data_IF_372343544007
#
_entry.id   IF_372343544007
#
_cell.length_a   1.000
_cell.length_b   1.000
_cell.length_c   1.000
_cell.angle_alpha   90.00
_cell.angle_beta   90.00
_cell.angle_gamma   90.00
#
_symmetry.space_group_name_H-M   'P 1'
#
loop_
_entity.id
_entity.type
_entity.pdbx_description
1 polymer ?
#
# COMPACT_ATOMS: atom_id res chain seq x y z
N UNK A 1 18.51 45.98 -42.34
CA UNK A 1 18.22 46.25 -41.03
C UNK A 1 18.48 45.45 -39.61
N UNK A 2 19.84 46.23 -39.65
CA UNK A 2 20.09 47.23 -38.82
C UNK A 2 19.29 46.80 -37.07
N UNK A 3 19.91 46.65 -35.79
CA UNK A 3 21.57 46.77 -35.34
C UNK A 3 21.49 46.13 -34.15
N UNK A 4 23.29 45.82 -33.72
CA UNK A 4 23.76 44.96 -32.47
C UNK A 4 23.30 46.28 -31.55
N UNK A 5 23.34 45.33 -30.31
CA UNK A 5 24.43 45.85 -29.20
C UNK A 5 23.63 46.86 -27.64
N UNK A 6 23.40 46.34 -26.55
CA UNK A 6 24.50 46.17 -25.51
C UNK A 6 23.55 45.46 -24.52
N UNK A 7 24.49 45.33 -23.33
CA UNK A 7 24.31 45.05 -22.01
C UNK A 7 24.30 46.48 -21.01
N UNK A 8 23.70 45.75 -19.78
CA UNK A 8 23.76 47.12 -18.67
C UNK A 8 23.56 46.36 -17.25
N UNK A 9 24.50 46.25 -16.44
CA UNK A 9 24.31 46.21 -14.97
C UNK A 9 24.20 47.07 -13.94
N UNK A 10 23.19 46.94 -12.90
CA UNK A 10 22.88 48.14 -12.22
C UNK A 10 23.26 47.29 -10.48
N UNK A 11 23.90 47.85 -10.08
CA UNK A 11 24.43 47.83 -8.48
C UNK A 11 23.91 49.20 -7.88
N UNK A 12 23.23 48.93 -6.70
CA UNK A 12 23.20 50.00 -6.02
C UNK A 12 24.07 49.66 -4.76
N UNK A 13 24.54 50.53 -3.83
CA UNK A 13 25.30 50.50 -3.02
C UNK A 13 25.21 51.96 -1.84
N UNK A 14 25.68 51.86 -0.91
CA UNK A 14 25.84 52.59 0.66
C UNK A 14 24.18 53.67 1.38
N UNK A 15 24.18 52.78 2.52
CA UNK A 15 24.70 54.21 3.18
C UNK A 15 25.59 53.41 4.59
N UNK A 16 26.54 54.13 5.09
CA UNK A 16 26.55 53.55 6.57
C UNK A 16 26.65 55.21 7.50
N UNK A 17 26.74 54.64 8.68
CA UNK A 17 26.47 55.58 9.88
C UNK A 17 27.43 54.48 11.12
N UNK A 18 28.00 55.43 11.84
CA UNK A 18 29.04 55.03 12.53
C UNK A 18 28.72 55.20 14.04
N UNK A 19 29.92 54.30 14.21
CA UNK A 19 30.01 53.88 15.76
C UNK A 19 30.12 54.83 16.95
N UNK A 20 29.89 54.26 18.21
CA UNK A 20 30.30 54.29 19.70
C UNK A 20 30.25 53.01 20.53
N UNK A 21 30.94 52.84 21.29
CA UNK A 21 31.38 51.95 22.30
C UNK A 21 31.09 52.36 23.67
N UNK A 22 30.99 51.61 24.40
CA UNK A 22 30.50 52.04 25.99
C UNK A 22 29.96 50.52 26.68
N UNK A 23 31.35 50.26 27.56
CA UNK A 23 31.07 48.57 28.33
C UNK A 23 30.19 48.62 29.46
N UNK A 24 29.78 47.94 29.93
CA UNK A 24 29.41 47.03 31.29
C UNK A 24 28.01 46.20 31.38
N UNK A 25 28.07 45.43 31.95
CA UNK A 25 27.21 44.55 32.62
C UNK A 25 26.56 43.36 31.85
N UNK A 26 27.38 42.15 32.87
CA UNK A 26 26.70 40.87 32.36
C UNK A 26 25.51 40.41 33.37
N UNK A 27 24.16 40.02 32.70
CA UNK A 27 23.40 39.26 33.82
C UNK A 27 23.84 37.54 33.59
N UNK A 28 23.58 37.26 34.25
CA UNK A 28 23.68 35.49 34.12
C UNK A 28 22.51 35.00 33.13
N UNK A 29 23.53 33.54 32.85
CA UNK A 29 22.83 32.82 32.27
C UNK A 29 21.52 32.04 32.87
N UNK A 30 20.52 32.25 32.06
CA UNK A 30 19.49 31.23 32.25
C UNK A 30 19.41 30.56 30.48
N UNK A 31 20.21 29.60 31.33
CA UNK A 31 19.63 28.59 30.53
C UNK A 31 18.42 28.33 30.18
N UNK A 32 18.56 28.49 28.76
CA UNK A 32 16.86 28.62 27.78
C UNK A 32 17.46 26.77 27.99
N UNK A 33 16.12 26.23 28.22
CA UNK A 33 16.07 24.83 28.02
C UNK A 33 15.31 24.82 26.60
N UNK A 34 16.13 23.92 26.02
CA UNK A 34 16.00 23.32 24.18
C UNK A 34 14.58 23.02 24.57
N UNK A 35 13.64 23.17 24.00
CA UNK A 35 12.55 22.68 23.77
C UNK A 35 12.84 21.11 23.64
N UNK A 36 12.76 20.16 23.86
CA UNK A 36 12.98 18.58 24.14
C UNK A 36 12.00 18.61 22.49
N UNK A 37 12.49 17.83 21.27
CA UNK A 37 11.53 17.56 20.74
C UNK A 37 10.48 16.83 21.13
N UNK A 38 9.20 16.90 21.00
CA UNK A 38 7.69 16.24 20.98
C UNK A 38 8.51 14.86 20.49
N UNK A 39 8.25 14.20 21.03
CA UNK A 39 8.42 12.44 21.15
C UNK A 39 7.50 12.63 20.16
N UNK A 40 7.22 11.93 18.79
CA UNK A 40 6.38 11.73 17.77
C UNK A 40 5.43 10.48 18.49
N UNK A 41 4.27 10.44 17.86
CA UNK A 41 3.19 9.41 17.96
C UNK A 41 4.32 7.96 18.32
N UNK A 42 3.77 6.97 18.70
CA UNK A 42 4.04 5.68 18.77
C UNK A 42 3.54 5.21 17.34
N UNK A 43 2.72 5.72 16.64
CA UNK A 43 2.33 5.29 15.16
C UNK A 43 3.33 6.29 14.19
N UNK A 44 3.79 7.33 14.20
CA UNK A 44 4.67 7.91 13.64
C UNK A 44 6.11 7.63 13.99
N UNK A 45 6.63 6.36 14.62
CA UNK A 45 8.15 6.15 14.98
C UNK A 45 8.87 5.29 13.92
N UNK A 46 9.86 5.35 13.80
CA UNK A 46 10.63 4.57 12.55
C UNK A 46 10.20 2.92 12.53
N UNK A 47 9.90 2.86 13.89
CA UNK A 47 9.97 1.01 13.88
C UNK A 47 8.45 1.15 13.40
N UNK A 48 7.31 1.92 13.52
CA UNK A 48 5.56 1.59 13.31
C UNK A 48 6.19 1.75 11.37
N UNK A 49 6.96 2.72 10.75
CA UNK A 49 7.06 3.29 9.75
C UNK A 49 7.70 1.83 8.87
N UNK A 50 8.46 1.22 9.52
CA UNK A 50 9.18 -0.36 8.84
C UNK A 50 8.07 -0.91 8.94
N UNK A 51 7.14 -1.34 10.12
CA UNK A 51 6.35 -2.10 10.08
C UNK A 51 5.27 -2.16 8.95
N UNK A 52 4.66 -1.26 8.85
CA UNK A 52 3.31 -0.39 7.35
C UNK A 52 4.16 -0.93 6.53
N UNK A 53 5.42 -0.55 5.74
CA UNK A 53 5.91 -0.38 4.62
C UNK A 53 6.02 -1.84 4.28
N UNK A 54 6.89 -2.88 5.34
CA UNK A 54 7.06 -4.42 5.21
C UNK A 54 5.70 -4.86 4.67
N UNK A 55 4.15 -4.47 5.76
CA UNK A 55 3.30 -5.17 5.52
C UNK A 55 2.61 -4.75 4.26
N UNK A 56 2.75 -3.53 3.80
CA UNK A 56 1.95 -2.98 2.34
C UNK A 56 2.81 -3.54 1.16
N UNK A 57 4.41 -3.57 1.04
CA UNK A 57 5.14 -4.03 0.16
C UNK A 57 4.74 -5.57 -0.30
N UNK A 58 4.78 -6.53 0.55
CA UNK A 58 4.26 -7.77 0.74
C UNK A 58 2.92 -8.22 0.74
N UNK A 59 2.05 -7.23 1.24
CA UNK A 59 0.80 -7.00 0.52
C UNK A 59 0.54 -6.99 -0.78
N UNK A 60 0.60 -5.87 -1.52
CA UNK A 60 1.07 -5.36 -2.84
C UNK A 60 1.67 -6.93 -3.87
N UNK A 61 2.60 -7.08 -2.97
CA UNK A 61 3.52 -8.38 -4.10
C UNK A 61 2.52 -9.44 -4.38
N UNK A 62 1.49 -10.21 -3.08
CA UNK A 62 0.20 -11.08 -3.28
C UNK A 62 -0.07 -10.78 -4.15
N UNK A 63 -1.02 -9.44 -4.45
CA UNK A 63 -2.21 -8.88 -5.37
C UNK A 63 -1.46 -8.67 -6.79
N UNK A 64 0.00 -8.43 -6.90
CA UNK A 64 0.75 -8.85 -8.06
C UNK A 64 0.36 -9.81 -8.36
N UNK A 65 0.84 -10.91 -7.74
CA UNK A 65 1.12 -11.73 -8.31
C UNK A 65 -0.57 -12.30 -8.69
N UNK A 66 -1.27 -12.12 -7.86
CA UNK A 66 -2.86 -12.58 -7.86
C UNK A 66 -3.29 -12.44 -9.77
N UNK A 67 -3.05 -11.01 -9.99
CA UNK A 67 -3.26 -9.92 -11.07
C UNK A 67 -2.51 -10.05 -12.03
N UNK A 68 -1.15 -10.64 -11.64
CA UNK A 68 -0.53 -11.41 -13.04
C UNK A 68 -0.97 -12.78 -13.62
N UNK A 69 -1.18 -13.99 -12.53
CA UNK A 69 -1.77 -14.98 -13.03
C UNK A 69 -2.94 -14.96 -13.35
N UNK A 70 -4.08 -14.01 -12.89
CA UNK A 70 -5.14 -13.21 -13.54
C UNK A 70 -5.01 -13.26 -14.78
N UNK A 71 -4.21 -12.80 -15.09
CA UNK A 71 -4.16 -12.39 -16.99
C UNK A 71 -3.25 -13.38 -17.66
N UNK A 72 -2.11 -14.09 -16.92
CA UNK A 72 -2.09 -15.12 -16.91
C UNK A 72 -3.25 -16.31 -18.17
N UNK A 73 -3.99 -16.61 -17.44
CA UNK A 73 -5.18 -17.38 -17.03
C UNK A 73 -6.35 -17.43 -18.07
N UNK A 74 -6.76 -16.13 -17.90
CA UNK A 74 -7.48 -15.08 -19.04
C UNK A 74 -7.10 -14.92 -20.10
N UNK A 75 -6.19 -15.19 -20.90
CA UNK A 75 -5.02 -14.44 -21.80
C UNK A 75 -5.04 -13.44 -22.02
N UNK A 76 -4.81 -12.30 -21.00
CA UNK A 76 -4.70 -11.04 -21.31
C UNK A 76 -3.04 -10.43 -21.20
N UNK A 77 -2.39 -10.79 -22.37
CA UNK A 77 -1.15 -10.60 -22.60
C UNK A 77 -0.37 -9.23 -22.00
N UNK A 78 -0.91 -8.40 -22.48
CA UNK A 78 -0.18 -6.94 -21.95
C UNK A 78 -0.58 -6.62 -20.76
N UNK A 79 -1.20 -6.62 -19.78
CA UNK A 79 -2.04 -6.81 -18.69
C UNK A 79 -0.80 -7.76 -17.81
N UNK A 80 -0.68 -9.39 -18.41
CA UNK A 80 0.28 -9.77 -17.68
C UNK A 80 1.95 -9.47 -17.85
N UNK A 81 2.33 -8.74 -19.06
CA UNK A 81 3.56 -8.15 -18.49
C UNK A 81 3.67 -6.57 -18.26
N UNK A 82 2.30 -6.14 -17.59
CA UNK A 82 2.34 -4.74 -16.96
C UNK A 82 2.64 -5.33 -15.68
N UNK A 83 1.62 -6.29 -14.76
CA UNK A 83 2.18 -6.82 -13.73
C UNK A 83 3.11 -8.12 -13.23
N UNK A 84 4.21 -8.08 -14.38
CA UNK A 84 5.01 -9.16 -14.70
C UNK A 84 6.60 -7.78 -13.92
N UNK A 85 6.21 -6.92 -14.45
CA UNK A 85 6.57 -5.45 -14.52
C UNK A 85 7.01 -5.00 -12.96
N UNK A 86 5.74 -5.06 -11.99
CA UNK A 86 5.47 -4.68 -11.22
C UNK A 86 5.68 -5.66 -10.38
N UNK A 87 5.87 -6.81 -10.09
CA UNK A 87 6.29 -7.65 -9.24
C UNK A 87 8.28 -7.53 -9.48
N UNK A 88 8.80 -7.27 -10.49
CA UNK A 88 10.10 -6.50 -10.37
C UNK A 88 10.68 -5.43 -9.94
N UNK A 89 9.37 -4.55 -10.00
CA UNK A 89 9.28 -2.95 -9.22
C UNK A 89 9.31 -3.45 -8.20
N UNK A 90 8.18 -4.01 -7.21
CA UNK A 90 7.84 -4.74 -5.86
C UNK A 90 9.16 -5.36 -5.11
N UNK A 91 9.29 -5.67 -5.91
CA UNK A 91 10.71 -6.90 -5.51
C UNK A 91 12.20 -6.06 -5.31
N UNK A 92 12.01 -4.87 -5.73
CA UNK A 92 13.14 -3.87 -5.79
C UNK A 92 12.99 -2.71 -4.58
N UNK A 93 11.79 -2.86 -4.27
CA UNK A 93 11.48 -1.96 -3.02
C UNK A 93 11.28 -2.93 -1.73
N UNK A 94 11.02 -3.77 -1.96
CA UNK A 94 11.61 -4.58 -0.47
C UNK A 94 12.72 -4.92 -0.86
N UNK A 95 13.71 -5.25 -1.56
CA UNK A 95 15.24 -5.27 -1.58
C UNK A 95 16.01 -3.94 -0.70
N UNK A 96 15.15 -2.56 -1.20
CA UNK A 96 16.22 -1.40 -1.19
C UNK A 96 15.24 -1.26 0.81
N UNK A 97 14.23 -2.00 1.05
CA UNK A 97 13.98 -1.82 2.40
C UNK A 97 14.82 -2.83 3.48
N UNK A 98 15.44 -3.65 3.14
CA UNK A 98 16.48 -4.83 3.30
C UNK A 98 18.12 -3.99 3.49
N UNK A 99 18.23 -3.35 2.42
CA UNK A 99 19.48 -2.39 2.19
C UNK A 99 19.59 -1.39 3.65
N UNK A 100 18.10 -0.90 4.05
CA UNK A 100 18.34 0.39 4.66
C UNK A 100 18.28 -0.62 5.79
N UNK A 101 18.29 -1.71 6.15
CA UNK A 101 18.88 -2.55 7.71
C UNK A 101 20.15 -3.22 7.96
N UNK A 102 20.72 -4.01 6.61
CA UNK A 102 21.43 -4.61 6.88
C UNK A 102 22.56 -4.22 5.85
N UNK A 103 22.46 -3.06 4.92
CA UNK A 103 22.80 -2.99 3.59
C UNK A 103 23.78 -3.33 2.05
N UNK A 104 23.72 -2.85 1.43
CA UNK A 104 23.95 -3.43 0.00
C UNK A 104 24.12 -4.96 -0.13
N UNK A 105 25.58 -5.46 0.49
CA UNK A 105 25.61 -6.98 0.29
C UNK A 105 24.00 -7.97 0.90
N UNK A 106 23.33 -7.40 1.65
CA UNK A 106 22.25 -8.32 2.49
C UNK A 106 21.09 -7.91 1.38
N UNK A 107 20.71 -6.74 0.81
CA UNK A 107 19.92 -6.70 0.00
C UNK A 107 20.19 -7.59 -1.59
N UNK A 108 21.35 -7.11 -1.99
CA UNK A 108 22.14 -8.19 -3.17
C UNK A 108 21.43 -9.78 -3.31
N UNK A 109 21.80 -10.82 -1.95
CA UNK A 109 21.43 -11.60 -1.33
C UNK A 109 19.85 -11.98 -1.49
N UNK A 110 18.90 -11.10 -0.85
CA UNK A 110 17.47 -10.87 -0.90
C UNK A 110 17.12 -10.80 -2.13
N UNK A 111 17.66 -9.77 -2.95
CA UNK A 111 16.59 -9.59 -4.50
C UNK A 111 17.26 -11.27 -5.08
N UNK A 112 18.15 -12.19 -4.79
CA UNK A 112 18.36 -13.39 -6.06
C UNK A 112 17.46 -14.30 -5.32
N UNK A 113 16.98 -14.52 -3.88
CA UNK A 113 16.32 -15.35 -3.33
C UNK A 113 14.59 -14.87 -3.57
N UNK A 114 14.47 -13.64 -3.77
CA UNK A 114 13.04 -12.82 -4.16
C UNK A 114 12.83 -13.50 -5.51
N UNK A 115 13.61 -12.95 -6.24
CA UNK A 115 14.03 -12.77 -7.86
C UNK A 115 13.45 -14.82 -8.23
N UNK A 116 13.89 -15.40 -7.29
CA UNK A 116 14.04 -16.79 -7.57
C UNK A 116 12.49 -17.03 -7.44
N UNK A 117 12.06 -16.37 -6.45
CA UNK A 117 10.34 -17.01 -5.72
C UNK A 117 9.74 -16.36 -6.89
N UNK A 118 9.99 -15.22 -7.31
CA UNK A 118 9.18 -14.70 -8.57
C UNK A 118 8.85 -15.66 -9.84
N UNK A 119 10.32 -15.62 -10.31
CA UNK A 119 9.98 -16.77 -11.20
C UNK A 119 9.32 -18.26 -11.38
N UNK A 120 9.24 -18.43 -9.87
CA UNK A 120 8.94 -20.14 -10.01
C UNK A 120 6.84 -20.38 -9.43
N UNK A 121 6.92 -18.32 -9.29
CA UNK A 121 5.70 -18.25 -9.44
C UNK A 121 4.72 -18.59 -10.46
N UNK A 122 5.32 -17.52 -11.41
CA UNK A 122 5.89 -17.32 -13.33
C UNK A 122 5.66 -18.66 -13.23
N UNK A 123 6.52 -19.41 -13.51
CA UNK A 123 6.78 -20.53 -14.15
C UNK A 123 5.73 -21.99 -13.81
N UNK A 124 4.81 -21.74 -12.70
CA UNK A 124 3.73 -22.18 -11.67
C UNK A 124 2.61 -22.34 -12.88
N UNK A 125 2.59 -20.54 -12.95
CA UNK A 125 1.09 -19.94 -13.80
C UNK A 125 1.34 -20.67 -14.97
N UNK A 126 2.44 -20.74 -15.75
CA UNK A 126 2.94 -20.76 -17.01
C UNK A 126 2.56 -22.23 -17.35
N UNK A 127 3.28 -23.33 -16.05
CA UNK A 127 2.99 -24.35 -15.98
C UNK A 127 1.43 -25.03 -16.55
N UNK A 128 0.55 -24.20 -15.59
CA UNK A 128 -0.57 -24.06 -15.50
C UNK A 128 -1.05 -24.18 -16.94
N UNK A 129 -1.00 -23.19 -17.33
CA UNK A 129 -2.15 -22.40 -18.35
C UNK A 129 -1.47 -23.39 -19.87
N UNK A 130 -0.16 -23.91 -20.03
CA UNK A 130 0.34 -24.73 -20.73
C UNK A 130 0.52 -26.06 -21.01
N UNK A 131 -0.91 -26.38 -19.93
CA UNK A 131 -1.05 -27.73 -19.25
C UNK A 131 0.46 -28.68 -18.96
N UNK A 132 1.48 -28.12 -18.76
CA UNK A 132 2.72 -28.83 -19.14
C UNK A 132 2.74 -29.16 -16.71
N UNK A 133 2.34 -30.24 -16.91
CA UNK A 133 2.92 -30.88 -15.45
C UNK A 133 3.80 -30.81 -14.94
N UNK A 134 5.27 -31.34 -15.99
CA UNK A 134 6.45 -31.09 -15.01
C UNK A 134 7.05 -30.00 -14.69
N UNK A 135 6.28 -28.90 -15.95
CA UNK A 135 7.01 -27.19 -15.53
C UNK A 135 6.08 -26.99 -14.01
N UNK A 136 4.70 -26.97 -13.70
CA UNK A 136 4.24 -26.92 -12.37
C UNK A 136 4.64 -27.42 -12.10
N UNK A 137 4.63 -28.75 -11.52
CA UNK A 137 5.23 -29.75 -10.43
C UNK A 137 6.78 -29.43 -10.22
N UNK A 138 7.28 -28.95 -10.94
CA UNK A 138 8.82 -28.86 -10.71
C UNK A 138 9.24 -27.28 -10.08
N UNK A 139 7.77 -26.08 -10.43
CA UNK A 139 7.71 -24.70 -9.95
C UNK A 139 7.56 -24.62 -8.55
N UNK A 140 6.49 -25.69 -8.46
CA UNK A 140 5.84 -25.41 -6.66
C UNK A 140 7.01 -26.65 -6.22
N UNK A 141 7.59 -27.91 -6.01
CA UNK A 141 8.69 -27.88 -5.66
C UNK A 141 10.49 -26.82 -5.65
N UNK A 142 9.90 -26.05 -6.21
CA UNK A 142 10.91 -25.18 -6.37
C UNK A 142 10.79 -24.15 -5.17
N UNK A 143 9.61 -23.83 -5.11
CA UNK A 143 8.99 -22.87 -4.21
C UNK A 143 9.12 -22.98 -2.58
N UNK A 144 8.74 -24.65 -2.37
CA UNK A 144 9.11 -25.37 -1.36
C UNK A 144 10.21 -25.85 -0.81
N UNK A 145 10.91 -26.59 -1.53
CA UNK A 145 11.94 -26.74 -1.03
C UNK A 145 13.53 -26.33 -1.68
N UNK A 146 13.26 -24.54 -2.56
CA UNK A 146 14.59 -24.08 -2.95
C UNK A 146 13.84 -22.56 -1.96
N UNK A 147 13.39 -21.77 -2.34
CA UNK A 147 13.19 -20.72 -2.12
C UNK A 147 12.50 -20.68 -0.19
N UNK A 148 11.55 -21.24 0.59
CA UNK A 148 11.57 -21.44 1.34
C UNK A 148 12.86 -21.58 2.37
N UNK A 149 13.65 -22.41 2.14
CA UNK A 149 14.96 -22.94 3.05
C UNK A 149 15.69 -21.46 2.78
N UNK A 150 16.20 -21.04 1.68
CA UNK A 150 16.97 -20.11 1.58
C UNK A 150 16.74 -18.88 2.13
N UNK A 151 15.07 -18.20 1.90
CA UNK A 151 14.54 -17.49 2.67
C UNK A 151 14.60 -17.60 4.19
N UNK A 152 14.26 -18.67 4.89
CA UNK A 152 14.34 -19.17 6.14
C UNK A 152 15.65 -18.67 6.61
N UNK A 153 16.85 -19.25 6.18
CA UNK A 153 18.18 -19.12 6.46
C UNK A 153 18.29 -17.62 6.69
N UNK A 154 18.36 -16.63 5.18
CA UNK A 154 18.78 -15.46 5.07
C UNK A 154 18.17 -15.36 6.70
N UNK A 155 17.05 -14.97 6.86
CA UNK A 155 16.65 -13.98 7.92
C UNK A 155 16.81 -14.66 9.14
N UNK A 156 17.08 -15.93 9.28
CA UNK A 156 17.58 -16.51 10.48
C UNK A 156 18.77 -16.06 11.01
N UNK A 157 20.04 -15.98 9.83
CA UNK A 157 21.24 -15.24 9.38
C UNK A 157 21.15 -13.59 10.03
N UNK A 158 20.44 -12.63 8.96
CA UNK A 158 20.44 -11.30 9.28
C UNK A 158 19.54 -10.71 10.51
N UNK A 159 18.62 -11.64 10.84
CA UNK A 159 17.47 -10.77 11.91
C UNK A 159 17.20 -12.03 13.28
N UNK A 160 18.06 -12.89 12.87
CA UNK A 160 17.96 -13.63 14.16
C UNK A 160 16.67 -14.35 14.72
N UNK A 161 15.72 -14.00 13.27
CA UNK A 161 14.52 -15.06 13.40
C UNK A 161 14.63 -16.32 13.58
N UNK A 162 13.86 -17.05 14.50
CA UNK A 162 14.18 -18.20 14.50
C UNK A 162 13.66 -19.46 13.40
N UNK A 163 14.15 -20.63 12.57
CA UNK A 163 14.38 -21.13 11.30
C UNK A 163 12.97 -21.48 11.34
N UNK A 164 12.28 -22.53 12.05
CA UNK A 164 10.89 -23.23 12.38
C UNK A 164 9.58 -22.13 12.28
N UNK A 165 9.35 -21.14 12.86
CA UNK A 165 8.75 -20.21 12.56
C UNK A 165 8.58 -19.52 11.22
N UNK A 166 9.83 -18.90 10.86
CA UNK A 166 9.83 -18.47 9.53
C UNK A 166 9.51 -19.38 8.28
N UNK A 167 10.13 -20.43 8.49
CA UNK A 167 9.52 -21.77 7.68
C UNK A 167 8.25 -21.86 7.58
N UNK A 168 8.05 -21.69 8.41
CA UNK A 168 6.34 -22.49 8.21
C UNK A 168 5.37 -21.07 8.10
N UNK A 169 5.77 -19.82 8.35
CA UNK A 169 5.19 -19.11 7.61
C UNK A 169 5.23 -18.51 5.80
N UNK A 170 6.67 -18.85 5.82
CA UNK A 170 6.96 -18.74 4.50
C UNK A 170 5.81 -20.49 3.25
N UNK A 171 5.99 -21.07 4.38
CA UNK A 171 5.13 -22.41 3.62
C UNK A 171 3.59 -22.24 2.87
N UNK A 172 3.53 -21.75 4.14
CA UNK A 172 2.03 -21.15 4.33
C UNK A 172 1.29 -20.32 3.43
N UNK A 173 2.39 -19.25 3.52
CA UNK A 173 2.38 -18.10 2.31
C UNK A 173 2.59 -18.63 0.72
N UNK A 174 3.19 -19.87 0.51
CA UNK A 174 3.43 -20.33 -0.84
C UNK A 174 2.41 -21.23 -1.25
N UNK A 175 1.38 -22.18 -0.49
CA UNK A 175 0.59 -23.16 -0.10
C UNK A 175 -0.55 -21.91 -0.84
N UNK A 176 -1.13 -20.64 0.06
CA UNK A 176 -2.03 -20.20 -0.13
C UNK A 176 -2.10 -19.32 -1.01
N UNK A 177 -0.73 -19.05 -1.95
CA UNK A 177 -0.50 -18.44 -3.39
C UNK A 177 -0.88 -19.14 -4.66
N UNK A 178 -0.47 -20.73 -3.62
CA UNK A 178 -0.72 -21.43 -5.25
C UNK A 178 -2.07 -21.74 -5.15
N UNK A 179 -2.98 -22.49 -4.32
CA UNK A 179 -4.26 -22.55 -4.17
C UNK A 179 -5.07 -21.24 -4.88
N UNK A 180 -4.81 -19.74 -4.28
CA UNK A 180 -5.29 -18.27 -5.55
C UNK A 180 -4.86 -19.06 -6.92
N UNK A 181 -3.74 -19.50 -7.42
CA UNK A 181 -3.27 -19.16 -8.91
C UNK A 181 -3.97 -20.61 -9.22
N UNK A 182 -4.61 -22.13 -8.76
CA UNK A 182 -5.39 -23.13 -9.10
C UNK A 182 -6.61 -22.46 -9.29
N UNK A 183 -7.22 -21.60 -8.21
CA UNK A 183 -8.73 -21.75 -7.97
C UNK A 183 -8.99 -20.60 -9.39
N UNK A 184 -8.18 -19.59 -9.75
CA UNK A 184 -7.96 -18.90 -11.07
C UNK A 184 -8.26 -19.32 -12.31
N UNK A 185 -7.32 -20.48 -12.39
CA UNK A 185 -7.41 -21.19 -13.53
C UNK A 185 -8.40 -22.54 -13.55
N UNK A 186 -9.17 -22.71 -12.85
CA UNK A 186 -10.34 -22.78 -12.53
C UNK A 186 -11.53 -22.78 -12.89
N UNK A 187 -11.42 -21.30 -12.78
CA UNK A 187 -12.15 -20.28 -12.87
C UNK A 187 -13.02 -19.99 -11.96
N UNK A 188 -12.81 -20.32 -10.67
CA UNK A 188 -13.95 -20.50 -9.30
C UNK A 188 -13.87 -19.25 -8.81
N UNK A 189 -13.97 -18.20 -9.08
CA UNK A 189 -13.99 -16.72 -8.46
C UNK A 189 -14.24 -16.48 -7.28
N UNK A 190 -15.22 -16.86 -6.19
CA UNK A 190 -15.56 -17.03 -5.26
C UNK A 190 -14.12 -17.15 -4.29
N UNK A 191 -13.86 -18.55 -4.47
CA UNK A 191 -12.46 -18.95 -3.86
C UNK A 191 -10.85 -18.51 -4.33
N UNK A 192 -10.63 -17.87 -5.54
CA UNK A 192 -9.94 -16.94 -5.75
C UNK A 192 -10.02 -15.53 -4.96
N UNK A 193 -11.31 -14.99 -4.81
CA UNK A 193 -11.24 -13.77 -3.84
C UNK A 193 -10.92 -14.31 -1.97
N UNK A 194 -11.24 -15.27 -1.97
CA UNK A 194 -11.31 -16.07 -0.59
C UNK A 194 -9.81 -16.50 -0.18
N UNK A 195 -9.36 -17.13 -1.43
CA UNK A 195 -7.58 -17.29 -1.50
C UNK A 195 -6.41 -16.04 -1.20
N UNK A 196 -7.23 -15.23 -2.00
CA UNK A 196 -6.37 -14.20 -2.66
C UNK A 196 -6.70 -13.41 -1.07
N UNK A 197 -7.51 -12.71 -0.44
CA UNK A 197 -7.07 -12.50 1.20
C UNK A 197 -6.65 -12.86 2.53
N UNK A 198 -6.71 -14.62 2.63
CA UNK A 198 -6.09 -14.84 2.95
C UNK A 198 -4.65 -15.37 2.76
N UNK A 199 -4.00 -14.91 1.52
CA UNK A 199 -2.78 -15.11 1.22
C UNK A 199 -1.76 -13.48 1.77
N UNK A 200 -3.25 -12.46 1.49
CA UNK A 200 -2.51 -11.11 1.30
C UNK A 200 -2.61 -10.70 2.89
N UNK A 201 -3.55 -11.60 4.27
CA UNK A 201 -3.52 -11.71 5.41
C UNK A 201 -2.07 -11.99 5.63
N UNK A 202 -2.01 -13.11 5.09
CA UNK A 202 -0.37 -13.96 5.62
C UNK A 202 1.05 -13.58 5.55
N UNK A 203 0.83 -12.34 4.44
CA UNK A 203 1.76 -11.54 3.88
C UNK A 203 2.47 -10.35 5.01
N UNK A 204 0.94 -10.23 5.68
CA UNK A 204 1.45 -8.97 7.10
C UNK A 204 1.31 -9.86 8.20
N UNK A 205 1.32 -10.90 8.65
CA UNK A 205 2.04 -12.09 9.51
C UNK A 205 3.73 -11.95 8.65
N UNK A 206 3.87 -12.66 7.98
CA UNK A 206 5.90 -12.22 7.45
C UNK A 206 6.07 -10.80 8.03
N UNK A 207 5.46 -9.87 7.32
CA UNK A 207 5.48 -8.29 7.65
C UNK A 207 6.43 -8.25 8.98
N UNK A 208 4.83 -8.15 9.91
CA UNK A 208 5.10 -8.47 11.28
C UNK A 208 6.64 -8.86 11.91
N UNK A 209 6.39 -9.85 11.51
CA UNK A 209 7.47 -10.82 11.98
C UNK A 209 8.77 -10.54 11.90
N UNK A 210 8.98 -9.53 10.32
CA UNK A 210 10.36 -9.26 10.03
C UNK A 210 10.65 -7.92 10.60
N UNK A 211 9.61 -6.95 10.63
CA UNK A 211 9.69 -5.40 11.21
C UNK A 211 10.34 -5.53 12.30
N UNK A 212 9.11 -6.42 13.53
CA UNK A 212 9.13 -6.59 14.91
C UNK A 212 10.90 -7.31 15.20
N UNK A 213 11.82 -7.90 14.04
CA UNK A 213 12.80 -8.87 14.38
C UNK A 213 13.73 -7.93 14.08
N UNK A 214 13.49 -7.20 12.66
CA UNK A 214 14.50 -5.57 12.38
C UNK A 214 14.61 -4.45 13.22
N UNK A 215 13.25 -4.27 13.92
CA UNK A 215 13.38 -3.07 14.80
C UNK A 215 14.26 -3.49 16.04
N UNK A 216 13.74 -4.53 16.40
CA UNK A 216 14.85 -5.43 17.90
C UNK A 216 16.16 -5.37 17.97
N UNK A 217 16.90 -5.90 16.38
CA UNK A 217 18.19 -6.24 16.34
C UNK A 217 18.63 -4.60 15.86
N UNK A 218 17.82 -3.89 15.48
CA UNK A 218 18.75 -1.85 15.29
C UNK A 218 17.94 -0.86 16.37
N UNK A 219 17.39 -0.38 17.08
CA UNK A 219 16.68 0.01 17.88
C UNK A 219 17.29 1.38 17.19
N UNK A 220 18.54 1.53 17.36
CA UNK A 220 19.18 2.91 16.88
C UNK A 220 18.55 3.81 15.87
N UNK A 221 18.49 2.23 14.59
CA UNK A 221 17.59 2.53 13.22
C UNK A 221 16.48 3.12 13.25
N UNK A 222 15.71 2.55 14.09
CA UNK A 222 14.47 1.91 14.08
C UNK A 222 13.81 2.20 15.32
N UNK A 223 14.07 3.62 16.19
CA UNK A 223 13.66 3.73 17.23
C UNK A 223 12.46 3.67 17.46
N UNK A 224 11.09 3.33 18.21
CA UNK A 224 9.88 2.78 19.02
C UNK A 224 9.49 1.68 18.82
N UNK A 225 8.21 1.11 19.64
CA UNK A 225 8.09 -0.27 19.60
C UNK A 225 7.24 -0.45 18.47
N UNK A 226 7.20 -1.72 17.42
CA UNK A 226 6.45 -1.73 16.36
C UNK A 226 5.26 -2.28 16.80
N UNK A 227 5.05 -2.97 17.82
CA UNK A 227 3.51 -4.04 18.59
C UNK A 227 2.73 -2.77 19.47
N UNK A 228 3.07 -1.64 19.35
CA UNK A 228 2.58 -0.57 20.12
C UNK A 228 1.35 -0.81 19.54
N UNK A 229 -0.39 -0.58 20.36
CA UNK A 229 -1.65 -0.55 19.68
C UNK A 229 -1.42 0.49 18.54
N UNK A 230 -1.70 1.49 18.73
CA UNK A 230 -1.45 3.00 17.57
C UNK A 230 -1.05 2.57 16.57
N UNK A 231 0.53 1.32 16.68
CA UNK A 231 0.99 0.85 15.21
C UNK A 231 0.30 -0.18 14.51
N UNK A 232 -0.51 -0.98 15.95
CA UNK A 232 -1.72 -1.95 15.25
C UNK A 232 -2.78 -1.06 14.55
N UNK A 233 -3.07 -0.19 15.14
CA UNK A 233 -4.19 0.55 14.43
C UNK A 233 -3.63 1.34 12.85
N UNK A 234 -2.67 1.44 12.95
CA UNK A 234 -2.06 2.39 11.48
C UNK A 234 -1.61 1.02 10.13
N UNK A 235 -1.37 0.04 10.90
CA UNK A 235 -0.91 -1.14 9.97
C UNK A 235 -2.25 -1.91 9.52
N UNK A 236 -3.24 -1.59 10.25
CA UNK A 236 -4.49 -2.37 9.98
C UNK A 236 -5.33 -1.25 8.89
N UNK A 237 -4.77 -0.19 9.38
CA UNK A 237 -5.92 0.90 8.61
C UNK A 237 -5.29 0.82 6.96
N UNK A 238 -4.03 1.07 6.64
CA UNK A 238 -3.15 0.72 5.45
C UNK A 238 -3.33 -0.61 5.00
N UNK A 239 -3.02 -1.72 5.58
CA UNK A 239 -3.38 -2.86 4.67
C UNK A 239 -4.54 -2.92 4.44
N UNK A 240 -5.85 -2.75 4.87
CA UNK A 240 -7.23 -2.99 4.59
C UNK A 240 -7.20 -1.59 3.36
N UNK A 241 -7.42 -0.40 3.79
CA UNK A 241 -6.90 0.39 2.19
C UNK A 241 -6.11 0.16 0.89
N UNK A 242 -5.19 -0.59 1.48
CA UNK A 242 -4.16 -1.13 0.10
C UNK A 242 -4.99 -2.62 -0.76
N UNK A 243 -5.96 -3.15 0.06
CA UNK A 243 -6.04 -4.31 -0.47
C UNK A 243 -7.94 -3.64 -0.89
N UNK A 244 -8.50 -3.32 -0.43
CA UNK A 244 -9.76 -2.20 -0.58
C UNK A 244 -9.68 -1.40 -2.51
N UNK A 245 -8.67 -0.73 -2.31
CA UNK A 245 -7.90 -0.26 -3.71
C UNK A 245 -7.68 -1.12 -5.00
N UNK A 246 -6.91 -1.88 -4.84
CA UNK A 246 -7.04 -3.51 -5.46
C UNK A 246 -8.22 -4.47 -6.00
N UNK A 247 -9.03 -4.42 -4.99
CA UNK A 247 -10.32 -4.88 -4.87
C UNK A 247 -11.31 -4.55 -5.86
N UNK A 248 -11.35 -3.03 -5.70
CA UNK A 248 -12.02 -1.79 -6.25
C UNK A 248 -11.36 -1.95 -7.66
N UNK A 249 -10.19 -1.76 -8.18
CA UNK A 249 -10.00 -2.01 -9.50
C UNK A 249 -10.17 -3.45 -10.11
N UNK A 250 -10.37 -4.85 -9.23
CA UNK A 250 -10.92 -6.02 -10.03
C UNK A 250 -12.23 -5.73 -10.18
N UNK A 251 -12.92 -4.89 -9.19
CA UNK A 251 -14.74 -4.83 -9.24
C UNK A 251 -14.74 -4.27 -10.70
N UNK A 252 -13.86 -2.66 -10.80
CA UNK A 252 -14.22 -2.51 -11.92
C UNK A 252 -13.82 -3.14 -13.39
N UNK A 253 -12.63 -3.34 -13.14
CA UNK A 253 -11.93 -4.10 -14.69
C UNK A 253 -13.08 -5.00 -14.96
N UNK A 254 -13.81 -5.86 -14.38
CA UNK A 254 -14.60 -7.01 -14.52
C UNK A 254 -15.69 -6.15 -14.84
N UNK A 255 -16.43 -5.50 -14.40
CA UNK A 255 -17.47 -4.44 -14.72
C UNK A 255 -17.44 -4.06 -16.05
N UNK A 256 -16.36 -3.17 -16.44
CA UNK A 256 -15.80 -2.30 -17.61
C UNK A 256 -16.11 -4.12 -18.55
N UNK A 257 -15.54 -4.62 -18.42
CA UNK A 257 -15.15 -5.88 -19.75
C UNK A 257 -16.85 -6.76 -19.33
N UNK A 258 -17.86 -6.43 -18.62
CA UNK A 258 -18.96 -7.66 -18.61
C UNK A 258 -18.84 -9.09 -18.04
N UNK A 259 -17.79 -8.61 -17.19
CA UNK A 259 -17.88 -10.14 -16.41
C UNK A 259 -18.51 -10.73 -15.34
N UNK A 260 -19.69 -10.60 -15.54
CA UNK A 260 -20.40 -10.42 -14.21
C UNK A 260 -20.72 -11.93 -13.45
N UNK A 261 -19.71 -12.81 -13.80
CA UNK A 261 -19.17 -14.16 -12.48
C UNK A 261 -17.86 -14.00 -12.20
N UNK A 262 -17.16 -13.20 -12.31
CA UNK A 262 -15.81 -12.50 -11.79
C UNK A 262 -16.28 -10.97 -10.90
N UNK A 263 -17.17 -10.61 -11.55
CA UNK A 263 -17.54 -8.91 -11.06
C UNK A 263 -18.47 -9.26 -9.50
N UNK A 264 -19.40 -10.74 -9.68
CA UNK A 264 -20.12 -10.52 -8.27
C UNK A 264 -19.10 -10.93 -7.07
N UNK A 265 -18.22 -11.64 -7.85
CA UNK A 265 -17.07 -12.34 -6.47
C UNK A 265 -15.89 -11.10 -5.87
N UNK A 266 -15.90 -10.23 -6.90
CA UNK A 266 -14.85 -9.43 -6.46
C UNK A 266 -16.20 -8.32 -5.85
N UNK A 267 -16.82 -8.01 -6.00
CA UNK A 267 -18.22 -7.08 -4.96
C UNK A 267 -18.32 -7.86 -4.00
N UNK A 268 -18.33 -9.38 -3.95
CA UNK A 268 -18.56 -9.58 -2.62
C UNK A 268 -17.47 -9.29 -1.54
N UNK A 269 -15.80 -9.49 -1.88
CA UNK A 269 -15.08 -9.12 -1.40
C UNK A 269 -14.76 -7.79 -1.11
N UNK A 270 -14.95 -6.83 -2.08
CA UNK A 270 -15.01 -5.59 -2.05
C UNK A 270 -15.70 -4.80 -0.63
N UNK A 271 -16.82 -5.63 -0.89
CA UNK A 271 -17.68 -5.28 0.73
C UNK A 271 -17.46 -5.77 1.70
N UNK A 272 -16.83 -7.03 1.75
CA UNK A 272 -16.19 -7.75 3.16
C UNK A 272 -15.11 -6.96 3.68
N UNK A 273 -14.32 -6.14 2.40
CA UNK A 273 -13.19 -5.69 3.22
C UNK A 273 -13.86 -3.91 3.52
N UNK A 274 -14.43 -3.79 2.79
CA UNK A 274 -15.52 -2.12 3.44
C UNK A 274 -15.88 -2.42 4.81
N UNK A 275 -16.74 -3.33 5.14
CA UNK A 275 -16.81 -4.13 6.58
C UNK A 275 -15.91 -4.16 7.22
N UNK A 276 -14.64 -4.45 7.01
CA UNK A 276 -14.13 -4.47 8.15
C UNK A 276 -12.94 -3.09 8.37
N UNK A 277 -13.22 -2.13 7.49
CA UNK A 277 -13.08 -0.59 7.94
C UNK A 277 -13.56 0.04 8.57
N UNK A 278 -15.31 -0.43 8.33
CA UNK A 278 -16.07 0.39 8.73
C UNK A 278 -15.98 -0.28 10.36
N UNK A 279 -15.64 -1.76 10.66
CA UNK A 279 -15.69 -2.28 11.91
C UNK A 279 -14.07 -1.61 12.73
N UNK A 280 -13.19 -1.24 12.07
CA UNK A 280 -12.32 -0.47 12.45
C UNK A 280 -12.66 0.81 12.77
N UNK A 281 -13.12 1.42 12.02
CA UNK A 281 -13.68 2.81 12.72
C UNK A 281 -15.20 2.41 13.50
N UNK A 282 -15.83 2.13 13.76
CA UNK A 282 -16.60 1.58 14.77
C UNK A 282 -15.97 1.41 16.07
N UNK A 283 -14.98 0.26 16.63
CA UNK A 283 -13.95 -0.19 17.56
C UNK A 283 -13.60 1.36 17.29
N UNK A 284 -12.89 2.26 17.24
CA UNK A 284 -11.76 3.26 17.48
C UNK A 284 -12.97 4.44 18.26
N UNK A 285 -14.08 4.55 17.13
CA UNK A 285 -14.85 5.90 17.37
C UNK A 285 -16.53 5.68 17.76
N UNK A 286 -16.59 4.20 17.77
CA UNK A 286 -17.76 3.93 18.67
C UNK A 286 -18.91 3.78 17.00
N UNK A 287 -20.13 3.01 17.77
CA UNK A 287 -20.60 2.04 16.86
C UNK A 287 -21.49 3.36 15.56
N UNK A 288 -22.20 4.72 16.01
CA UNK A 288 -22.61 5.47 15.19
C UNK A 288 -21.63 6.13 13.95
N UNK A 289 -20.13 6.10 14.55
CA UNK A 289 -18.93 6.58 13.47
C UNK A 289 -19.38 5.52 12.43
N UNK A 290 -18.56 4.17 12.84
CA UNK A 290 -18.56 2.99 12.36
C UNK A 290 -20.23 3.11 10.59
N UNK A 291 -21.04 3.31 11.38
CA UNK A 291 -22.44 3.07 10.26
C UNK A 291 -22.15 4.39 9.43
N UNK A 292 -21.61 5.59 9.91
CA UNK A 292 -21.75 6.55 8.84
C UNK A 292 -20.77 6.04 7.97
N UNK A 293 -19.35 5.87 8.28
CA UNK A 293 -18.11 4.96 7.44
C UNK A 293 -19.03 4.33 6.45
N UNK A 294 -19.55 3.20 6.89
CA UNK A 294 -20.04 2.26 5.71
C UNK A 294 -21.11 2.95 4.85
N UNK A 295 -22.05 3.98 5.46
CA UNK A 295 -22.99 4.38 4.56
C UNK A 295 -22.00 5.02 2.92
N UNK A 296 -20.85 6.03 3.67
CA UNK A 296 -19.88 7.18 3.01
C UNK A 296 -19.32 6.45 1.74
N UNK A 297 -18.91 5.15 2.93
CA UNK A 297 -17.23 4.24 1.87
C UNK A 297 -18.99 3.46 1.09
N UNK A 298 -19.64 2.73 1.21
CA UNK A 298 -20.50 2.00 0.48
C UNK A 298 -21.04 2.97 -0.92
N UNK A 299 -21.51 4.13 -0.75
CA UNK A 299 -21.74 5.16 -1.46
C UNK A 299 -20.86 5.25 -2.88
N UNK A 300 -19.35 5.39 -2.25
CA UNK A 300 -18.19 5.60 -2.92
C UNK A 300 -18.03 4.32 -3.84
N UNK A 301 -17.81 3.22 -3.15
CA UNK A 301 -17.86 1.36 -4.34
C UNK A 301 -18.92 1.42 -4.92
N UNK A 302 -20.05 1.63 -5.40
CA UNK A 302 -21.51 1.58 -6.10
C UNK A 302 -21.21 2.87 -6.99
N UNK A 303 -20.83 4.41 -6.73
CA UNK A 303 -19.88 4.88 -8.01
C UNK A 303 -18.89 4.12 -8.70
N UNK A 304 -18.11 3.89 -7.94
CA UNK A 304 -17.27 3.34 -8.87
C UNK A 304 -17.58 2.08 -9.90
N UNK A 305 -18.77 1.33 -9.05
CA UNK A 305 -19.29 0.40 -10.34
C UNK A 305 -19.86 1.44 -12.01
N UNK A 306 -20.55 2.17 -10.93
CA UNK A 306 -21.60 2.96 -12.30
C UNK A 306 -20.64 3.36 -13.13
N UNK A 307 -19.47 4.30 -12.33
CA UNK A 307 -18.18 4.80 -13.53
C UNK A 307 -17.62 3.65 -14.54
N UNK A 308 -17.41 2.51 -13.88
CA UNK A 308 -16.93 1.60 -14.80
C UNK A 308 -17.72 0.63 -15.79
N UNK A 309 -19.03 0.99 -15.49
CA UNK A 309 -19.91 0.40 -16.62
C UNK A 309 -20.04 0.83 -17.89
N UNK A 310 -21.29 0.40 -18.70
CA UNK A 310 -21.36 1.01 -19.92
C UNK A 310 -22.69 2.16 -19.85
N UNK A 311 -22.54 2.82 -18.50
CA UNK A 311 -23.67 3.77 -18.86
C UNK A 311 -23.78 4.89 -19.80
N UNK A 312 -24.55 5.68 -20.44
CA UNK A 312 -24.12 7.16 -20.99
C UNK A 312 -23.49 7.88 -20.29
N UNK A 313 -23.03 8.93 -20.95
CA UNK A 313 -21.98 9.76 -20.63
C UNK A 313 -22.47 10.39 -19.52
N UNK A 314 -23.92 10.96 -19.38
CA UNK A 314 -24.60 11.73 -18.26
C UNK A 314 -24.53 10.91 -16.96
N UNK A 315 -25.01 9.83 -16.61
CA UNK A 315 -24.57 8.59 -15.88
C UNK A 315 -23.25 8.14 -15.49
N UNK A 316 -22.49 8.47 -16.40
CA UNK A 316 -21.08 8.67 -16.11
C UNK A 316 -20.57 9.22 -15.25
N UNK A 317 -20.86 11.03 -16.07
CA UNK A 317 -20.51 12.32 -15.31
C UNK A 317 -20.98 12.31 -13.81
N UNK A 318 -22.19 12.02 -13.89
CA UNK A 318 -22.83 11.97 -12.25
C UNK A 318 -22.18 11.37 -11.38
N UNK A 319 -21.68 9.91 -11.69
CA UNK A 319 -20.71 9.08 -10.99
C UNK A 319 -19.56 9.89 -10.50
N UNK A 320 -18.95 10.33 -11.71
CA UNK A 320 -17.80 11.06 -11.51
C UNK A 320 -17.90 12.23 -10.45
N UNK A 321 -18.88 13.00 -10.85
CA UNK A 321 -19.08 14.35 -9.91
C UNK A 321 -19.30 13.58 -8.25
N UNK A 322 -20.11 12.73 -8.21
CA UNK A 322 -20.51 12.02 -6.67
C UNK A 322 -18.95 11.50 -6.17
N UNK A 323 -18.41 10.60 -6.85
CA UNK A 323 -16.78 10.37 -6.25
C UNK A 323 -16.10 11.59 -6.25
N UNK A 324 -15.94 12.62 -6.73
CA UNK A 324 -15.53 14.00 -6.44
C UNK A 324 -15.32 14.95 -5.60
N UNK A 325 -16.83 15.01 -5.67
CA UNK A 325 -17.42 15.68 -5.00
C UNK A 325 -18.02 15.44 -3.39
N UNK A 326 -18.97 14.43 -3.90
CA UNK A 326 -20.07 14.16 -2.77
C UNK A 326 -19.33 13.34 -2.10
N UNK A 327 -18.84 11.81 -2.08
CA UNK A 327 -17.73 11.37 -1.29
C UNK A 327 -16.73 12.06 -0.66
N UNK A 328 -16.19 12.34 -1.66
CA UNK A 328 -15.07 13.60 -0.80
C UNK A 328 -15.02 14.44 0.30
N UNK A 329 -16.92 15.34 0.09
CA UNK A 329 -16.52 16.24 1.17
C UNK A 329 -17.51 14.94 2.60
N UNK A 330 -17.95 14.27 2.08
CA UNK A 330 -18.46 13.41 3.11
C UNK A 330 -17.72 12.68 3.88
N UNK A 331 -16.77 12.15 3.50
CA UNK A 331 -15.99 11.54 4.11
C UNK A 331 -14.76 12.64 4.59
N UNK A 332 -14.42 13.37 4.57
CA UNK A 332 -13.61 14.72 4.42
C UNK A 332 -14.45 14.83 6.22
N UNK A 333 -15.61 15.37 6.04
CA UNK A 333 -16.38 15.47 7.24
C UNK A 333 -16.59 14.49 7.91
N UNK A 334 -16.55 13.41 8.33
CA UNK A 334 -16.39 12.13 8.95
C UNK A 334 -15.29 11.81 9.63
N UNK A 335 -14.03 12.03 8.87
CA UNK A 335 -12.96 11.83 9.30
C UNK A 335 -12.97 13.17 10.06
N UNK A 336 -12.75 14.64 9.72
CA UNK A 336 -12.58 15.36 10.74
C UNK A 336 -13.82 15.51 11.81
N UNK A 337 -14.64 15.00 11.88
CA UNK A 337 -15.62 15.28 13.36
C UNK A 337 -15.03 13.63 14.11
N UNK A 338 -14.02 12.83 13.74
CA UNK A 338 -13.88 11.64 14.14
C UNK A 338 -12.39 11.60 14.95
N UNK A 339 -11.77 12.62 14.24
CA UNK A 339 -9.89 12.63 14.29
C UNK A 339 -10.17 14.33 14.69
N UNK A 340 -10.59 15.23 14.33
CA UNK A 340 -10.29 16.63 14.66
C UNK A 340 -9.62 17.11 12.88
N UNK A 341 -9.11 15.74 12.59
CA UNK A 341 -8.36 16.48 11.12
C UNK A 341 -8.70 17.52 10.21
N UNK A 342 -7.89 18.19 9.75
CA UNK A 342 -8.54 19.56 8.91
C UNK A 342 -9.31 19.14 7.85
N UNK A 343 -10.46 19.24 7.62
CA UNK A 343 -11.31 19.08 5.91
C UNK A 343 -9.91 19.13 4.87
N UNK A 344 -9.70 20.46 4.55
CA UNK A 344 -8.73 20.46 3.88
C UNK A 344 -7.75 19.26 2.78
N UNK A 345 -7.04 19.10 4.51
CA UNK A 345 -5.66 18.14 4.56
C UNK A 345 -6.26 16.69 4.42
N UNK A 346 -7.88 15.89 4.37
CA UNK A 346 -7.83 14.82 4.43
C UNK A 346 -8.67 15.12 2.51
N UNK A 347 -9.55 16.00 2.63
CA UNK A 347 -10.25 16.28 1.50
C UNK A 347 -8.92 15.83 -0.17
N UNK A 348 -7.66 16.89 0.46
CA UNK A 348 -6.36 16.07 -0.71
C UNK A 348 -6.63 15.16 -1.01
N UNK A 349 -5.99 14.13 0.03
CA UNK A 349 -5.73 12.77 -0.19
C UNK A 349 -6.69 12.15 -0.40
N UNK A 350 -7.75 12.09 -0.08
CA UNK A 350 -9.34 11.66 -0.85
C UNK A 350 -9.16 11.96 -2.38
N UNK A 351 -9.42 12.87 -2.47
CA UNK A 351 -9.35 13.73 -4.17
C UNK A 351 -8.00 12.70 -5.42
N UNK A 352 -7.16 12.84 -4.10
CA UNK A 352 -5.98 12.61 -5.26
C UNK A 352 -6.47 10.67 -5.54
N UNK A 353 -6.35 10.13 -4.45
CA UNK A 353 -7.05 8.54 -4.69
C UNK A 353 -7.86 8.59 -5.56
N UNK A 354 -9.44 9.37 -5.20
CA UNK A 354 -10.46 8.88 -6.52
C UNK A 354 -9.37 9.43 -7.55
N UNK A 355 -8.67 10.37 -7.76
CA UNK A 355 -8.05 11.23 -9.47
C UNK A 355 -7.20 9.49 -10.17
N UNK A 356 -6.44 9.29 -9.17
CA UNK A 356 -5.73 7.92 -9.73
C UNK A 356 -6.36 6.46 -9.61
N UNK A 357 -7.40 6.03 -9.15
CA UNK A 357 -8.19 5.09 -8.78
C UNK A 357 -9.45 5.18 -10.43
N UNK A 358 -9.71 6.40 -10.63
CA UNK A 358 -10.59 6.62 -12.24
C UNK A 358 -9.83 6.51 -12.82
N UNK A 359 -8.46 7.25 -12.77
CA UNK A 359 -7.61 6.71 -14.07
C UNK A 359 -7.21 5.53 -14.33
N UNK A 360 -7.63 4.57 -13.64
CA UNK A 360 -7.13 2.99 -13.92
C UNK A 360 -8.52 2.89 -14.17
N UNK A 361 -9.84 3.00 -14.01
CA UNK A 361 -10.80 2.43 -14.65
C UNK A 361 -11.14 3.23 -15.77
N UNK A 362 -10.49 4.69 -16.62
CA UNK A 362 -10.90 4.86 -17.77
C UNK A 362 -9.45 4.22 -18.57
N UNK A 363 -8.63 3.73 -18.11
CA UNK A 363 -7.79 2.44 -18.70
C UNK A 363 -8.58 1.30 -18.80
N UNK A 364 -8.95 0.77 -18.03
CA UNK A 364 -9.80 -0.65 -18.30
C UNK A 364 -10.82 -0.48 -19.51
N UNK A 365 -11.50 0.61 -19.02
CA UNK A 365 -12.74 1.11 -20.18
C UNK A 365 -11.81 1.37 -21.29
N UNK A 366 -11.14 2.11 -22.05
CA UNK A 366 -10.71 1.96 -23.18
C UNK A 366 -9.61 1.25 -23.96
N UNK A 367 -9.36 0.07 -22.87
CA UNK A 367 -8.49 -0.91 -23.08
C UNK A 367 -6.94 -0.68 -23.12
N UNK A 368 -6.76 0.48 -22.59
CA UNK A 368 -4.98 0.89 -22.73
C UNK A 368 -4.50 -0.06 -21.56
N UNK A 369 -4.53 -1.40 -21.62
CA UNK A 369 -4.31 -2.39 -20.66
C UNK A 369 -2.94 -2.65 -20.66
N UNK A 370 -2.10 -1.67 -21.02
CA UNK A 370 -0.54 -1.49 -20.90
C UNK A 370 0.06 -0.67 -20.29
N UNK A 371 -1.32 0.16 -19.44
CA UNK A 371 -1.32 1.68 -18.43
C UNK A 371 -1.31 0.99 -16.73
N UNK A 372 -2.42 -0.25 -17.10
CA UNK A 372 -3.57 -0.38 -15.85
C UNK A 372 -2.71 -0.82 -15.14
N UNK A 373 -1.61 -1.71 -14.91
CA UNK A 373 -0.77 -2.08 -13.73
C UNK A 373 0.00 -1.16 -12.84
N UNK A 374 0.38 0.41 -13.97
CA UNK A 374 1.25 0.92 -13.42
C UNK A 374 0.23 2.11 -12.62
N UNK A 375 -0.79 2.57 -13.07
CA UNK A 375 -1.95 3.19 -12.63
C UNK A 375 -2.34 2.29 -11.41
N UNK A 376 -3.20 1.09 -11.34
CA UNK A 376 -3.26 0.04 -10.14
C UNK A 376 -2.18 0.45 -8.66
N UNK A 377 -0.88 0.23 -9.28
CA UNK A 377 0.21 0.67 -8.45
C UNK A 377 0.45 1.99 -7.77
N UNK A 378 0.19 3.13 -8.57
CA UNK A 378 -0.38 4.33 -7.99
C UNK A 378 -1.42 4.75 -7.18
N UNK A 379 -3.13 4.08 -7.68
CA UNK A 379 -3.98 3.91 -6.74
C UNK A 379 -3.77 3.52 -5.30
N UNK A 380 -3.83 2.59 -5.31
CA UNK A 380 -2.89 1.80 -4.44
C UNK A 380 -2.22 2.59 -2.87
N UNK A 381 -0.83 3.10 -3.99
CA UNK A 381 0.10 3.67 -3.09
C UNK A 381 -0.74 5.33 -2.93
N UNK A 382 -1.43 5.82 -2.88
CA UNK A 382 -2.33 6.71 -3.39
C UNK A 382 -2.98 6.67 -1.97
N UNK A 383 -3.42 5.45 -1.18
CA UNK A 383 -4.03 5.73 -0.29
C UNK A 383 -2.97 5.74 1.23
N UNK A 384 -1.96 5.12 1.08
CA UNK A 384 -0.80 5.85 2.11
C UNK A 384 -1.02 6.64 3.13
N UNK A 385 -0.86 8.29 2.13
CA UNK A 385 -1.15 9.68 2.70
C UNK A 385 -2.76 9.57 3.23
N UNK A 386 -3.83 8.61 3.22
CA UNK A 386 -4.81 8.69 3.70
C UNK A 386 -4.88 8.29 5.06
N UNK A 387 -4.59 6.76 4.88
CA UNK A 387 -4.29 5.82 6.56
C UNK A 387 -3.44 6.80 7.11
N UNK A 388 -1.83 7.04 6.88
CA UNK A 388 -1.34 8.04 7.84
C UNK A 388 -2.08 9.36 8.11
N UNK A 389 -2.77 10.15 7.38
CA UNK A 389 -3.48 11.16 8.03
C UNK A 389 -4.20 10.66 9.24
N UNK A 390 -5.31 9.88 8.63
CA UNK A 390 -6.46 9.30 9.56
C UNK A 390 -5.85 9.00 10.91
N UNK A 391 -4.61 7.95 10.87
CA UNK A 391 -4.02 7.22 11.84
C UNK A 391 -3.38 8.17 13.04
N UNK A 392 -2.11 9.41 12.03
CA UNK A 392 -1.70 10.14 13.07
C UNK A 392 -2.81 11.19 13.83
N UNK A 393 -4.00 11.65 13.34
CA UNK A 393 -4.65 12.66 14.16
C UNK A 393 -5.81 11.81 15.07
N UNK A 394 -6.35 10.23 15.14
CA UNK A 394 -6.75 9.46 15.76
C UNK A 394 -5.89 9.42 16.68
N UNK A 395 -4.44 8.84 17.42
CA UNK A 395 -3.55 8.85 17.76
C UNK A 395 -3.20 9.91 18.81
N UNK A 396 -3.20 11.13 17.79
CA UNK A 396 -3.51 12.86 18.84
C UNK A 396 -4.81 12.55 19.56
N UNK A 397 -5.39 12.51 19.07
CA UNK A 397 -7.11 13.25 19.73
C UNK A 397 -7.91 11.82 20.97
N UNK A 398 -7.11 10.67 20.40
CA UNK A 398 -7.78 9.59 21.57
C UNK A 398 -6.91 8.89 22.26
N UNK A 399 -5.26 9.50 23.16
CA UNK A 399 -4.12 8.81 23.62
C UNK A 399 -3.88 7.51 24.06
N UNK A 400 -5.71 7.57 25.35
CA UNK A 400 -6.17 6.99 25.92
C UNK A 400 -6.66 5.63 25.30
N UNK A 401 -6.49 5.46 24.66
CA UNK A 401 -7.09 4.03 23.36
C UNK A 401 -6.43 3.30 22.95
N UNK A 402 -4.71 4.22 22.94
CA UNK A 402 -3.61 3.09 22.26
C UNK A 402 -2.61 3.17 23.87
#
# INVERSE_FOLDING_TARGET
MTVRLWALITIVALAAIACTNSTSGSPASGARANPTPAAGSAADSKAADLRVRLDELLGEHVIVIAKNSLAATANRSDEYKGYATLLTTNGSALSDMIASAFGASAAASFDQIWAAQNNYYVDYTVGIVSHNAAKSNGAASGLTNGFVPEFAKFMNSMASIPLDPITQLSTEQVLEIKALIDDQAALNNAKTFADLHRAYGQASRIGDALATAIAGKFADKFPGDPAAKAVDFRVSLDNLLQEHSYLATMTTSATAAGRNGEQAAALNALAANADALGTLFSEVFGAATGTRFDQVWGARDAELVVYAGNADAATRQGALDSLTNTFVSQFASLVHDSTGLAESDISTAAQGQVADVTRVVDDQRSGAATHVAADDHAAAAATIPMGDLIATATVTKLPTKF
#
